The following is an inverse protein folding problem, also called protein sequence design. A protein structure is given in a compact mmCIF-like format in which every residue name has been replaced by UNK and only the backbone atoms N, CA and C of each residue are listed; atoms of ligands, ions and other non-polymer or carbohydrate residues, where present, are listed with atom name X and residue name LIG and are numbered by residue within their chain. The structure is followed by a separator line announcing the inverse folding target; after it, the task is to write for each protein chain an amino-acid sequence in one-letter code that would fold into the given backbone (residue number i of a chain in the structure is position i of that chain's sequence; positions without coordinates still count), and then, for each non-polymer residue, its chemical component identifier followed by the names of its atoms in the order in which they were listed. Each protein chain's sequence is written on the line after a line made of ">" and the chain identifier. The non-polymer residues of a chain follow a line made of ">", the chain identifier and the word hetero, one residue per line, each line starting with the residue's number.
data_IF_383241483711
#
_entry.id   IF_383241483711
#
_cell.length_a   1.000
_cell.length_b   1.000
_cell.length_c   1.000
_cell.angle_alpha   90.00
_cell.angle_beta   90.00
_cell.angle_gamma   90.00
#
_symmetry.space_group_name_H-M   'P 1'
#
loop_
_entity.id
_entity.type
_entity.pdbx_description
1 polymer ?
#
# COMPACT_ATOMS: atom_id res chain seq x y z
N UNK A 1 -23.97 -17.08 28.45
CA UNK A 1 -24.74 -16.10 28.05
C UNK A 1 -24.48 -15.95 26.76
N UNK A 2 -25.75 -15.86 25.41
CA UNK A 2 -25.35 -15.82 24.34
C UNK A 2 -25.55 -14.24 24.01
N UNK A 3 -24.47 -14.43 23.37
CA UNK A 3 -24.86 -12.44 22.91
C UNK A 3 -25.57 -12.48 22.08
N UNK A 4 -25.81 -10.85 21.79
CA UNK A 4 -26.86 -10.42 20.92
C UNK A 4 -26.14 -10.22 19.36
N UNK A 5 -27.39 -10.55 18.57
CA UNK A 5 -26.83 -10.30 16.84
C UNK A 5 -26.15 -8.83 16.79
N UNK A 6 -25.21 -9.02 16.00
CA UNK A 6 -24.88 -7.31 15.65
C UNK A 6 -24.88 -7.34 14.41
N UNK A 7 -24.69 -6.21 13.75
CA UNK A 7 -24.50 -5.78 12.11
C UNK A 7 -23.83 -4.90 11.70
N UNK A 8 -23.07 -5.42 10.45
CA UNK A 8 -21.89 -4.53 9.94
C UNK A 8 -23.15 -3.11 9.17
N UNK A 9 -22.68 -1.88 10.03
CA UNK A 9 -23.09 -0.85 9.34
C UNK A 9 -23.10 -0.21 8.24
N UNK A 10 -21.73 -0.90 6.90
CA UNK A 10 -21.50 -1.04 5.97
C UNK A 10 -21.98 -1.27 4.51
N UNK A 11 -22.35 -3.29 5.20
CA UNK A 11 -22.98 -3.94 4.56
C UNK A 11 -24.44 -4.08 4.57
N UNK A 12 -24.80 -4.09 6.13
CA UNK A 12 -25.78 -5.03 7.48
C UNK A 12 -25.93 -6.63 7.06
N UNK A 13 -24.64 -6.81 6.87
CA UNK A 13 -24.91 -8.43 7.29
C UNK A 13 -24.99 -8.27 8.81
N UNK A 14 -25.48 -9.83 9.23
CA UNK A 14 -25.28 -9.90 10.43
C UNK A 14 -24.78 -10.81 10.90
N UNK A 15 -24.23 -10.83 12.32
CA UNK A 15 -23.23 -11.27 12.50
C UNK A 15 -24.06 -12.25 13.83
N UNK A 16 -23.16 -13.52 14.50
CA UNK A 16 -23.55 -14.20 15.53
C UNK A 16 -23.22 -13.20 17.09
N UNK A 17 -21.95 -12.84 16.74
CA UNK A 17 -21.08 -11.98 17.93
C UNK A 17 -20.25 -10.74 17.01
N UNK A 18 -19.82 -9.89 18.29
CA UNK A 18 -18.66 -8.77 18.11
C UNK A 18 -17.20 -8.80 17.39
N UNK A 19 -16.74 -10.24 17.34
CA UNK A 19 -15.40 -10.78 17.05
C UNK A 19 -15.42 -11.47 15.56
N UNK A 20 -16.94 -12.01 14.96
CA UNK A 20 -17.10 -12.42 13.64
C UNK A 20 -17.72 -10.92 12.60
N UNK A 21 -18.25 -10.03 12.83
CA UNK A 21 -18.57 -8.86 12.90
C UNK A 21 -16.54 -7.89 12.81
N UNK A 22 -16.06 -7.80 13.50
CA UNK A 22 -14.47 -7.19 13.57
C UNK A 22 -13.96 -7.53 12.54
N UNK A 23 -13.66 -9.07 12.21
CA UNK A 23 -13.33 -10.15 11.45
C UNK A 23 -13.71 -10.26 9.80
N UNK A 24 -14.97 -9.48 9.81
CA UNK A 24 -15.65 -9.48 8.59
C UNK A 24 -15.11 -7.92 7.86
N UNK A 25 -15.16 -6.74 9.09
CA UNK A 25 -14.94 -5.12 8.76
C UNK A 25 -13.97 -5.22 8.11
N UNK A 26 -12.22 -6.25 8.78
CA UNK A 26 -10.97 -5.86 8.45
C UNK A 26 -10.65 -6.55 7.07
N UNK A 27 -11.51 -7.76 6.60
CA UNK A 27 -11.34 -8.35 5.56
C UNK A 27 -12.18 -7.25 4.01
N UNK A 28 -13.64 -6.64 4.20
CA UNK A 28 -13.99 -6.46 3.49
C UNK A 28 -14.27 -5.08 3.47
N UNK A 29 -14.24 -4.00 4.58
CA UNK A 29 -14.41 -2.69 4.54
C UNK A 29 -12.89 -2.27 5.15
N UNK A 30 -12.32 -2.65 5.47
CA UNK A 30 -11.06 -1.94 6.64
C UNK A 30 -9.74 -2.75 5.83
N UNK A 31 -9.57 -3.34 4.29
CA UNK A 31 -8.37 -4.05 3.91
C UNK A 31 -7.72 -3.39 2.82
N UNK A 32 -7.12 -1.94 2.68
CA UNK A 32 -7.00 -1.59 1.65
C UNK A 32 -6.19 -0.28 2.56
N UNK A 33 -4.98 0.07 2.73
CA UNK A 33 -3.96 1.48 2.81
C UNK A 33 -4.10 1.76 1.44
N UNK A 34 -4.17 3.01 1.59
CA UNK A 34 -3.46 3.99 0.16
C UNK A 34 -2.58 5.08 0.63
N UNK A 35 -1.11 4.73 0.19
CA UNK A 35 -0.29 5.78 0.27
C UNK A 35 0.13 6.81 -0.52
N UNK A 36 0.28 8.12 -0.13
CA UNK A 36 0.60 8.81 -1.69
C UNK A 36 2.05 9.49 -1.49
N UNK A 37 2.58 9.72 -2.19
CA UNK A 37 4.53 10.18 -2.09
C UNK A 37 4.57 11.38 -3.29
N UNK A 38 4.94 12.28 -2.82
CA UNK A 38 5.47 13.71 -3.27
C UNK A 38 6.67 13.51 -2.95
N UNK A 39 7.82 14.30 -4.05
CA UNK A 39 9.03 14.58 -4.06
C UNK A 39 9.03 16.11 -3.52
N UNK A 40 10.32 16.38 -2.61
CA UNK A 40 10.04 17.86 -1.91
C UNK A 40 10.19 18.58 -2.72
N UNK A 41 10.67 18.61 -4.21
CA UNK A 41 10.65 19.66 -5.11
C UNK A 41 9.15 19.54 -6.00
N UNK A 42 8.20 18.75 -6.11
CA UNK A 42 7.08 19.12 -6.86
C UNK A 42 5.82 19.22 -6.00
N UNK A 43 4.78 20.25 -6.59
CA UNK A 43 3.51 20.57 -6.22
C UNK A 43 3.26 20.04 -5.50
N UNK A 44 2.79 20.04 -4.21
CA UNK A 44 1.74 19.00 -3.16
C UNK A 44 0.51 18.38 -4.10
N UNK A 45 0.03 19.11 -5.35
CA UNK A 45 -1.09 18.67 -5.92
C UNK A 45 -0.72 17.70 -6.27
N UNK A 46 0.65 17.17 -6.94
CA UNK A 46 1.46 16.34 -8.10
C UNK A 46 1.77 15.02 -7.69
N UNK A 47 1.28 14.11 -6.52
CA UNK A 47 2.07 12.72 -6.11
C UNK A 47 2.57 12.32 -7.26
N UNK A 48 3.74 11.86 -7.20
CA UNK A 48 4.88 11.26 -7.45
C UNK A 48 4.44 9.54 -8.12
N UNK A 49 4.20 9.20 -6.89
CA UNK A 49 3.36 7.85 -7.19
C UNK A 49 2.34 7.54 -5.67
N UNK A 50 1.90 6.62 -6.16
CA UNK A 50 0.75 5.86 -4.83
C UNK A 50 1.16 5.23 -4.67
N UNK A 51 0.91 3.94 -3.33
CA UNK A 51 0.74 2.82 -3.30
C UNK A 51 0.06 2.47 -2.32
N UNK A 52 -1.11 1.22 -3.24
CA UNK A 52 -2.01 0.70 -2.25
C UNK A 52 -1.62 -1.07 -1.92
N UNK A 53 -1.91 -0.30 -0.66
CA UNK A 53 -1.78 -2.04 0.59
C UNK A 53 -2.71 -2.65 0.74
N UNK A 54 -2.62 -3.66 0.30
CA UNK A 54 -4.14 -4.32 0.90
C UNK A 54 -3.18 -5.39 2.06
N UNK A 55 -4.24 -5.24 2.95
CA UNK A 55 -4.05 -6.41 4.06
C UNK A 55 -4.18 -8.09 3.68
N UNK A 56 -3.16 -8.45 4.77
CA UNK A 56 -2.80 -10.15 4.19
C UNK A 56 -3.62 -10.61 4.50
N UNK A 57 -3.44 -12.08 4.48
CA UNK A 57 -4.62 -12.77 5.16
C UNK A 57 -4.65 -13.16 6.74
N UNK A 58 -3.58 -12.91 7.27
CA UNK A 58 -3.40 -12.61 8.61
C UNK A 58 -3.87 -11.13 9.57
N UNK A 59 -4.65 -10.86 8.53
CA UNK A 59 -5.08 -9.42 8.68
C UNK A 59 -4.44 -8.26 9.22
N UNK A 60 -2.99 -8.22 8.77
CA UNK A 60 -1.57 -7.28 8.64
C UNK A 60 -1.48 -6.61 7.80
N UNK A 61 -1.36 -5.00 8.03
CA UNK A 61 -0.65 -4.59 6.67
C UNK A 61 0.47 -4.72 7.12
N UNK A 62 1.32 -4.79 6.14
CA UNK A 62 2.89 -5.20 5.80
C UNK A 62 3.49 -4.02 5.22
N UNK A 63 4.79 -3.88 5.73
CA UNK A 63 5.46 -2.88 4.67
C UNK A 63 5.94 -2.75 3.41
N UNK A 64 5.72 -2.43 2.37
CA UNK A 64 5.93 -2.57 0.76
C UNK A 64 7.79 -2.86 0.74
N UNK A 65 8.56 -1.87 1.38
CA UNK A 65 9.44 -2.00 1.07
C UNK A 65 10.29 -2.77 1.94
N UNK A 66 11.58 -3.02 0.43
CA UNK A 66 12.38 -4.00 0.97
C UNK A 66 13.16 -3.60 1.99
N UNK A 67 13.46 -5.12 2.91
CA UNK A 67 14.43 -4.58 3.74
C UNK A 67 13.61 -4.44 5.03
N UNK A 68 12.26 -4.14 5.15
CA UNK A 68 11.68 -3.00 6.36
C UNK A 68 10.37 -4.38 6.77
N UNK A 69 10.25 -4.65 8.34
CA UNK A 69 9.67 -6.15 8.60
C UNK A 69 8.52 -5.14 9.27
N UNK A 70 8.01 -4.46 8.93
CA UNK A 70 6.90 -3.43 9.69
C UNK A 70 5.86 -4.26 9.87
N UNK A 71 5.20 -4.72 10.56
CA UNK A 71 3.67 -5.28 10.19
C UNK A 71 2.65 -4.81 11.71
N UNK A 72 1.27 -4.58 10.90
CA UNK A 72 0.27 -4.05 12.04
C UNK A 72 -1.22 -4.72 11.88
N UNK A 73 -1.65 -4.64 12.66
CA UNK A 73 -3.27 -4.98 12.14
C UNK A 73 -4.15 -3.83 12.23
N UNK A 74 -3.42 -2.36 13.18
CA UNK A 74 -4.41 -1.43 13.52
C UNK A 74 -3.88 0.12 11.90
N UNK A 75 -4.61 -0.03 11.17
CA UNK A 75 -4.59 1.28 9.94
C UNK A 75 -3.75 2.26 10.63
N UNK A 76 -4.12 2.92 11.59
CA UNK A 76 -3.76 3.78 12.08
C UNK A 76 -2.43 4.13 12.65
N UNK A 77 -1.81 2.88 12.74
CA UNK A 77 -0.09 2.43 13.54
C UNK A 77 -0.15 1.98 12.17
N UNK A 78 -0.29 1.47 11.08
CA UNK A 78 0.54 1.34 9.54
C UNK A 78 0.95 2.63 9.33
N UNK A 79 -0.13 3.46 9.03
CA UNK A 79 0.09 4.78 8.65
C UNK A 79 1.19 5.68 9.54
N UNK A 80 1.20 5.64 10.64
CA UNK A 80 1.78 6.21 11.45
C UNK A 80 3.48 5.72 11.00
N UNK A 81 3.59 4.44 10.50
CA UNK A 81 5.02 4.16 10.20
C UNK A 81 5.65 4.62 8.92
N UNK A 82 4.76 5.90 8.09
CA UNK A 82 5.56 6.59 7.29
C UNK A 82 5.01 8.32 7.40
N UNK A 83 6.23 8.84 8.06
CA UNK A 83 5.95 10.27 8.62
C UNK A 83 6.05 11.13 7.59
N UNK A 84 4.80 11.82 8.45
CA UNK A 84 4.49 12.78 7.62
C UNK A 84 4.95 14.12 8.18
N UNK A 85 5.61 15.06 6.60
CA UNK A 85 6.03 16.10 7.33
C UNK A 85 4.62 17.11 7.42
N UNK A 86 5.17 18.26 8.00
CA UNK A 86 4.08 19.01 8.23
C UNK A 86 3.05 19.93 7.38
N UNK A 87 3.20 19.41 5.78
CA UNK A 87 2.00 19.74 4.74
C UNK A 87 1.31 18.55 4.65
N UNK A 88 1.39 17.40 5.51
CA UNK A 88 0.30 16.16 5.63
C UNK A 88 0.96 15.69 4.26
N UNK A 89 2.00 15.93 3.67
CA UNK A 89 2.63 15.07 2.87
C UNK A 89 3.26 13.78 3.05
N UNK A 90 3.31 12.53 2.87
CA UNK A 90 3.84 11.59 3.37
C UNK A 90 5.47 11.77 2.72
N UNK A 91 6.16 12.08 3.47
CA UNK A 91 7.46 12.21 3.70
C UNK A 91 8.49 11.04 3.98
N UNK A 92 8.99 10.02 2.98
CA UNK A 92 9.51 8.98 3.52
C UNK A 92 10.60 9.02 4.66
N UNK A 93 9.94 8.09 5.35
CA UNK A 93 10.78 7.43 6.46
C UNK A 93 12.68 8.02 6.06
N UNK A 94 13.23 8.47 6.91
CA UNK A 94 15.06 8.28 6.46
C UNK A 94 15.35 6.50 5.94
N UNK A 95 14.39 5.67 6.81
CA UNK A 95 14.67 4.38 6.93
C UNK A 95 14.51 3.81 5.42
N UNK A 96 13.29 4.51 4.76
CA UNK A 96 12.86 4.30 3.14
C UNK A 96 13.20 4.67 2.10
N UNK A 97 14.11 5.98 2.48
CA UNK A 97 14.40 6.79 1.91
C UNK A 97 15.68 6.16 0.52
N UNK A 98 16.76 5.54 0.85
CA UNK A 98 16.88 5.01 -0.23
C UNK A 98 15.93 4.07 -1.16
N UNK A 99 15.38 3.26 -0.21
CA UNK A 99 14.39 2.23 -1.29
C UNK A 99 13.19 2.80 -1.85
N UNK A 100 13.03 4.22 -1.94
CA UNK A 100 11.48 4.73 -2.67
C UNK A 100 12.28 5.07 -3.57
N UNK A 101 13.36 5.97 -3.73
CA UNK A 101 14.44 6.90 -4.47
C UNK A 101 14.61 5.74 -5.69
N UNK A 102 14.66 4.55 -5.19
CA UNK A 102 15.77 3.23 -6.09
C UNK A 102 14.04 2.20 -6.49
N UNK A 103 13.23 2.49 -5.86
CA UNK A 103 11.72 2.12 -6.13
C UNK A 103 12.09 0.52 -5.55
N UNK A 104 12.59 -0.02 -4.54
CA UNK A 104 13.04 -1.20 -4.45
C UNK A 104 12.19 -1.69 -3.21
N UNK A 105 10.52 -2.17 -3.94
CA UNK A 105 10.01 -2.74 -3.29
C UNK A 105 9.89 -4.22 -3.01
N UNK A 106 8.97 -4.97 -1.97
CA UNK A 106 9.67 -6.26 -1.98
C UNK A 106 8.33 -7.07 -3.07
N UNK A 107 8.44 -8.73 -3.06
CA UNK A 107 7.39 -9.30 -4.02
C UNK A 107 6.12 -9.24 -3.71
N UNK A 108 5.60 -9.01 -4.97
CA UNK A 108 4.11 -8.66 -4.77
C UNK A 108 3.66 -7.64 -4.80
N UNK A 109 4.60 -6.46 -4.83
CA UNK A 109 4.20 -4.86 -5.64
C UNK A 109 4.22 -4.95 -6.90
N UNK A 110 3.15 -4.41 -7.77
CA UNK A 110 2.98 -4.61 -9.01
C UNK A 110 2.81 -2.58 -9.73
N UNK A 111 3.42 -2.79 -10.49
CA UNK A 111 3.27 -1.22 -11.38
C UNK A 111 1.46 -1.78 -12.15
N UNK A 112 1.02 -0.77 -11.75
CA UNK A 112 -0.12 -0.51 -12.10
C UNK A 112 -0.20 1.06 -13.27
N UNK A 113 -0.49 1.31 -14.21
CA UNK A 113 -0.70 2.15 -15.74
C UNK A 113 -1.27 2.99 -15.63
N UNK A 114 -1.49 3.38 -14.29
CA UNK A 114 -2.56 4.59 -14.29
C UNK A 114 -1.70 6.13 -13.72
N UNK A 115 -1.81 7.46 -14.16
CA UNK A 115 -0.95 8.48 -13.85
C UNK A 115 -1.92 9.19 -12.66
N UNK A 116 -1.16 9.64 -11.51
CA UNK A 116 -0.03 9.60 -11.04
C UNK A 116 0.31 7.63 -10.61
N UNK A 117 1.77 7.32 -11.09
CA UNK A 117 2.04 6.22 -10.81
C UNK A 117 1.31 5.73 -9.90
N UNK A 118 1.01 4.20 -10.10
CA UNK A 118 0.12 3.57 -9.07
C UNK A 118 1.00 2.03 -8.67
N UNK A 119 1.24 1.79 -7.66
CA UNK A 119 1.64 0.56 -7.12
C UNK A 119 0.76 -0.22 -6.50
N UNK A 120 0.41 -1.68 -6.28
CA UNK A 120 -0.76 -2.28 -5.47
C UNK A 120 0.56 -3.33 -4.74
N UNK A 121 0.58 -3.54 -3.75
CA UNK A 121 1.13 -4.33 -3.09
C UNK A 121 0.18 -5.41 -2.11
N UNK A 122 0.21 -6.36 -2.76
CA UNK A 122 -0.32 -7.69 -2.37
C UNK A 122 0.40 -8.52 -1.65
N UNK A 123 0.32 -8.68 -0.28
CA UNK A 123 1.62 -8.87 0.44
C UNK A 123 1.12 -10.88 0.18
N UNK A 124 2.34 -11.27 -0.51
CA UNK A 124 2.51 -12.81 -0.56
C UNK A 124 2.26 -13.21 1.21
N UNK A 125 1.11 -13.34 1.59
CA UNK A 125 1.42 -14.37 2.54
C UNK A 125 1.26 -15.99 1.79
N UNK A 126 2.39 -16.08 0.99
CA UNK A 126 2.94 -17.62 0.96
C UNK A 126 3.08 -18.50 2.53
N UNK A 127 2.40 -19.33 2.65
CA UNK A 127 2.46 -20.22 3.82
C UNK A 127 3.92 -20.30 4.01
N UNK A 128 4.85 -20.36 4.80
CA UNK A 128 6.41 -20.39 4.17
C UNK A 128 6.00 -21.96 4.14
N UNK A 129 6.33 -22.38 3.34
CA UNK A 129 6.77 -24.37 3.28
C UNK A 129 8.31 -24.38 3.58
N UNK A 130 8.27 -24.33 4.90
CA UNK A 130 9.04 -24.68 5.75
C UNK A 130 9.52 -26.27 4.73
N UNK A 131 9.98 -25.92 3.93
CA UNK A 131 10.86 -26.32 3.53
C UNK A 131 10.92 -28.40 4.11
N UNK A 132 9.71 -29.39 4.40
CA UNK A 132 9.95 -30.19 5.12
C UNK A 132 10.44 -31.37 4.49
N UNK A 133 11.87 -30.90 4.30
CA UNK A 133 12.75 -31.66 3.71
C UNK A 133 13.81 -32.14 4.66
N UNK A 134 13.48 -31.81 5.92
CA UNK A 134 14.06 -32.26 7.01
C UNK A 134 13.65 -33.97 6.92
N UNK A 135 14.27 -34.80 6.51
CA UNK A 135 14.49 -36.06 6.63
C UNK A 135 14.37 -36.25 8.09
N UNK A 136 13.69 -37.44 8.47
CA UNK A 136 13.65 -37.40 10.12
C UNK A 136 14.97 -38.16 10.53
N UNK A 137 15.48 -37.88 10.87
CA UNK A 137 17.03 -37.96 11.43
C UNK A 137 16.85 -38.53 12.96
N UNK A 138 16.87 -39.81 13.34
CA UNK A 138 16.95 -40.49 14.92
C UNK A 138 17.10 -39.87 15.39
N UNK A 139 16.66 -39.06 16.25
CA UNK A 139 16.97 -38.53 17.70
C UNK A 139 18.14 -39.60 18.65
N UNK A 140 18.77 -39.22 18.19
CA UNK A 140 19.97 -40.20 19.12
C UNK A 140 20.17 -39.49 20.09
N UNK A 141 19.68 -40.26 21.35
CA UNK A 141 19.61 -39.96 22.70
C UNK A 141 21.08 -40.18 22.84
N UNK A 142 22.29 -38.72 23.13
CA UNK A 142 23.24 -39.12 23.83
C UNK A 142 23.49 -37.73 24.84
N UNK A 143 22.68 -38.50 26.24
CA UNK A 143 23.48 -38.10 27.58
C UNK A 143 24.98 -37.77 27.71
N UNK A 144 25.39 -36.84 27.31
CA UNK A 144 26.79 -36.33 28.13
C UNK A 144 26.34 -35.16 29.01
N UNK A 145 26.32 -35.75 30.77
CA UNK A 145 26.39 -34.62 31.45
C UNK A 145 27.74 -34.64 31.40
N UNK A 146 27.99 -33.37 31.55
CA UNK A 146 29.33 -33.35 31.62
C UNK A 146 29.01 -31.76 32.69
N UNK A 147 28.94 -32.40 34.22
CA UNK A 147 29.08 -31.35 35.20
C UNK A 147 30.09 -30.17 35.07
N UNK A 148 30.01 -29.21 35.00
CA UNK A 148 30.91 -28.37 35.48
C UNK A 148 30.22 -27.27 36.64
N UNK A 149 30.75 -27.14 37.99
CA UNK A 149 30.55 -26.21 38.52
C UNK A 149 31.13 -24.91 38.53
N UNK A 150 30.34 -24.08 38.72
CA UNK A 150 30.97 -22.46 39.10
C UNK A 150 29.67 -21.43 39.79
N UNK A 151 30.71 -21.16 41.40
CA UNK A 151 30.21 -20.81 41.67
C UNK A 151 29.84 -19.05 42.31
N UNK A 152 28.37 -19.16 42.52
CA UNK A 152 27.94 -17.71 43.35
C UNK A 152 28.68 -16.66 42.63
N UNK A 153 28.12 -15.45 42.54
CA UNK A 153 28.42 -14.22 43.04
C UNK A 153 27.14 -13.50 42.77
N UNK A 154 26.66 -12.91 44.18
CA UNK A 154 25.30 -12.08 44.21
C UNK A 154 25.45 -10.82 43.60
N UNK A 155 24.12 -10.12 43.34
CA UNK A 155 24.11 -8.81 43.29
C UNK A 155 22.57 -8.42 43.37
N UNK A 156 21.74 -8.41 44.75
CA UNK A 156 20.91 -7.76 44.57
C UNK A 156 20.78 -6.17 44.27
N UNK A 157 19.94 -5.55 43.71
CA UNK A 157 19.16 -4.63 44.20
C UNK A 157 18.13 -3.92 43.41
N UNK A 158 17.10 -3.55 44.28
CA UNK A 158 15.97 -3.00 43.91
C UNK A 158 14.73 -2.67 42.98
N UNK A 159 13.70 -3.22 42.90
CA UNK A 159 12.42 -3.14 42.48
C UNK A 159 12.62 -1.55 43.08
N UNK A 160 12.41 -0.64 42.33
CA UNK A 160 11.45 0.92 42.14
C UNK A 160 10.41 1.18 42.03
N UNK A 161 9.50 0.69 42.96
CA UNK A 161 7.47 1.56 42.74
C UNK A 161 7.86 3.10 42.64
N UNK A 162 7.40 3.08 41.49
CA UNK A 162 7.03 4.84 41.22
C UNK A 162 5.57 4.86 41.53
N UNK A 163 4.83 5.06 42.63
CA UNK A 163 3.79 5.39 42.15
C UNK A 163 3.65 7.21 42.11
N UNK A 164 2.86 7.36 41.35
CA UNK A 164 2.36 8.95 40.98
C UNK A 164 0.91 9.08 40.94
N UNK A 165 0.19 10.06 41.09
CA UNK A 165 -0.76 10.75 42.04
C UNK A 165 -2.57 10.80 40.94
N UNK A 166 -3.58 10.14 41.58
CA UNK A 166 -5.02 11.07 40.85
C UNK A 166 -4.96 12.04 41.17
N UNK A 167 -5.42 13.15 40.25
CA UNK A 167 -5.68 14.14 40.09
C UNK A 167 -7.24 13.90 39.55
N UNK A 168 -8.23 14.25 40.61
CA UNK A 168 -9.47 14.43 40.99
C UNK A 168 -9.79 16.14 40.16
N UNK A 169 -11.02 16.00 38.69
CA UNK A 169 -11.42 17.01 38.45
C UNK A 169 -12.47 16.74 37.99
N UNK A 170 -13.81 16.72 39.02
CA UNK A 170 -14.76 17.19 39.06
C UNK A 170 -16.32 17.26 38.05
N UNK A 171 -17.05 16.50 37.99
CA UNK A 171 -18.03 16.57 37.25
C UNK A 171 -18.85 18.06 37.59
N UNK A 172 -19.35 18.74 36.41
CA UNK A 172 -20.54 19.72 37.10
C UNK A 172 -21.61 19.33 35.76
N UNK A 173 -22.57 19.30 36.20
CA UNK A 173 -23.98 18.57 35.98
C UNK A 173 -24.68 19.91 34.75
N UNK A 174 -25.73 19.10 34.01
CA UNK A 174 -26.35 20.04 32.83
C UNK A 174 -27.17 21.39 33.45
N UNK A 175 -28.02 21.80 32.66
CA UNK A 175 -28.95 22.18 32.56
C UNK A 175 -29.76 21.63 30.87
N UNK A 176 -31.40 21.19 31.38
CA UNK A 176 -32.25 21.02 30.28
C UNK A 176 -32.36 22.17 29.77
N UNK A 177 -33.11 22.06 28.37
CA UNK A 177 -33.73 23.24 27.63
C UNK A 177 -34.21 22.07 26.44
N UNK A 178 -35.22 21.28 26.71
CA UNK A 178 -37.31 22.35 26.18
C UNK A 178 -37.05 22.56 24.67
N UNK A 179 -37.54 21.74 24.13
CA UNK A 179 -38.27 21.74 22.84
C UNK A 179 -38.76 23.08 21.68
N UNK A 180 -38.14 22.72 20.63
CA UNK A 180 -39.11 23.08 19.38
C UNK A 180 -39.07 22.97 17.70
N UNK A 181 -39.74 22.33 17.39
CA UNK A 181 -39.99 21.29 16.05
C UNK A 181 -39.27 21.66 15.12
N UNK A 182 -39.15 21.31 13.67
CA UNK A 182 -38.90 20.52 12.53
C UNK A 182 -38.87 21.78 11.62
N UNK A 183 -37.64 21.53 10.64
CA UNK A 183 -38.03 22.27 9.32
C UNK A 183 -36.96 21.69 8.88
N UNK A 184 -36.81 20.07 7.89
CA UNK A 184 -36.18 19.41 7.02
C UNK A 184 -35.43 20.15 6.10
N UNK A 185 -33.88 20.00 6.25
CA UNK A 185 -33.55 20.64 4.94
C UNK A 185 -33.45 19.81 4.12
N UNK A 186 -33.87 20.20 2.94
CA UNK A 186 -33.83 19.52 1.29
C UNK A 186 -32.53 19.27 1.14
N UNK A 187 -32.42 17.87 0.95
CA UNK A 187 -31.17 17.87 0.73
C UNK A 187 -30.77 17.81 -1.06
N UNK A 188 -30.29 18.97 -1.17
CA UNK A 188 -30.05 18.98 -2.61
C UNK A 188 -29.28 18.11 -2.77
N UNK A 189 -29.83 16.75 -3.77
CA UNK A 189 -28.71 16.07 -4.53
C UNK A 189 -27.76 17.06 -5.42
N UNK A 190 -26.39 17.46 -4.67
CA UNK A 190 -25.44 17.24 -5.66
C UNK A 190 -25.06 16.12 -6.33
N UNK A 191 -25.25 16.01 -8.05
CA UNK A 191 -24.72 15.00 -8.22
C UNK A 191 -22.94 15.47 -8.10
N UNK A 192 -22.21 14.20 -8.04
CA UNK A 192 -21.06 14.04 -8.30
C UNK A 192 -20.41 14.96 -9.06
N UNK A 193 -19.81 15.74 -9.97
CA UNK A 193 -19.34 16.52 -10.76
C UNK A 193 -18.08 15.80 -11.07
N UNK A 194 -18.02 14.54 -11.99
CA UNK A 194 -17.10 13.66 -12.42
C UNK A 194 -16.52 15.17 -12.93
N UNK A 195 -15.30 15.62 -12.73
CA UNK A 195 -14.15 16.41 -13.40
C UNK A 195 -13.55 14.75 -14.13
N UNK A 196 -14.36 14.89 -15.47
CA UNK A 196 -13.43 14.25 -16.62
C UNK A 196 -12.42 14.82 -17.35
N UNK A 197 -11.20 14.58 -16.31
CA UNK A 197 -10.09 15.48 -16.63
C UNK A 197 -10.06 15.87 -18.73
N UNK A 198 -9.87 16.94 -18.81
CA UNK A 198 -10.22 17.00 -20.75
C UNK A 198 -8.59 16.81 -20.83
N UNK A 199 -8.21 15.95 -21.15
CA UNK A 199 -7.00 15.51 -21.99
C UNK A 199 -6.25 16.75 -23.16
N UNK A 200 -5.90 17.34 -22.77
CA UNK A 200 -5.14 18.29 -24.18
C UNK A 200 -4.48 17.35 -24.77
N UNK A 201 -4.24 17.18 -26.39
CA UNK A 201 -3.68 16.26 -27.09
C UNK A 201 -2.40 16.02 -26.98
N UNK A 202 -1.93 17.60 -26.43
CA UNK A 202 -0.76 17.05 -26.09
C UNK A 202 -0.08 16.19 -24.52
N UNK A 203 -0.86 15.97 -24.02
CA UNK A 203 -0.76 15.00 -23.39
C UNK A 203 -0.87 13.74 -23.60
N UNK A 204 -2.07 13.60 -24.26
CA UNK A 204 -2.43 11.94 -25.32
C UNK A 204 -1.00 12.01 -26.00
N UNK A 205 -0.49 12.70 -26.47
CA UNK A 205 1.25 12.43 -27.11
C UNK A 205 2.31 12.22 -26.31
N UNK A 206 2.47 13.39 -24.96
CA UNK A 206 3.80 13.08 -24.37
C UNK A 206 3.31 11.49 -23.70
N UNK A 207 2.09 11.09 -23.27
CA UNK A 207 2.15 9.70 -23.00
C UNK A 207 2.51 8.36 -23.65
N UNK A 208 2.03 9.03 -25.13
CA UNK A 208 2.30 7.75 -26.28
C UNK A 208 3.79 7.79 -26.25
N UNK A 209 4.53 9.13 -26.17
CA UNK A 209 5.78 8.90 -26.21
C UNK A 209 6.51 7.69 -25.01
N UNK A 210 6.04 7.99 -23.77
CA UNK A 210 6.76 7.62 -22.94
C UNK A 210 6.14 6.00 -23.08
N UNK A 211 5.15 5.68 -23.00
CA UNK A 211 4.68 4.25 -23.68
C UNK A 211 5.87 3.74 -24.23
N UNK A 212 5.45 4.31 -25.58
CA UNK A 212 6.97 3.48 -26.85
C UNK A 212 8.16 3.56 -26.02
N UNK A 213 8.63 4.84 -25.61
CA UNK A 213 10.05 4.61 -25.00
C UNK A 213 10.31 3.72 -24.20
N UNK A 214 9.26 3.79 -23.49
CA UNK A 214 9.28 2.38 -22.06
C UNK A 214 9.29 1.16 -22.75
N UNK A 215 8.59 0.42 -23.81
CA UNK A 215 8.36 -0.80 -24.21
C UNK A 215 9.38 -1.43 -24.50
N UNK A 216 10.30 -0.30 -25.75
CA UNK A 216 11.73 -0.13 -26.45
C UNK A 216 12.77 -0.29 -25.33
N UNK A 217 13.01 0.48 -24.30
CA UNK A 217 13.38 -0.01 -22.90
C UNK A 217 13.69 -1.31 -22.43
N UNK A 218 12.39 -1.85 -22.48
CA UNK A 218 12.07 -3.16 -21.75
C UNK A 218 12.50 -4.18 -22.82
N UNK A 219 12.47 -3.89 -24.22
CA UNK A 219 12.31 -5.40 -25.38
C UNK A 219 14.22 -5.21 -25.78
N UNK A 220 15.14 -4.26 -25.55
CA UNK A 220 16.02 -3.98 -25.39
C UNK A 220 16.92 -4.51 -23.92
N UNK A 221 16.44 -4.09 -22.97
CA UNK A 221 17.23 -4.71 -22.10
C UNK A 221 16.69 -6.72 -21.75
N UNK A 222 15.72 -6.76 -22.15
CA UNK A 222 15.42 -8.53 -22.62
C UNK A 222 15.74 -8.90 -23.46
N UNK A 223 16.19 -8.32 -24.59
CA UNK A 223 17.43 -8.81 -25.25
C UNK A 223 18.75 -8.89 -24.88
N UNK A 224 19.41 -8.19 -24.20
CA UNK A 224 20.37 -8.08 -23.49
C UNK A 224 20.53 -9.31 -22.51
N UNK A 225 19.34 -9.78 -22.01
CA UNK A 225 19.52 -10.56 -20.86
C UNK A 225 19.56 -12.02 -21.13
N UNK A 226 19.11 -12.55 -22.10
CA UNK A 226 18.75 -13.85 -22.44
C UNK A 226 20.07 -13.87 -24.04
N UNK A 227 21.07 -14.90 -23.79
CA UNK A 227 21.77 -15.45 -24.61
C UNK A 227 21.05 -15.97 -25.88
N UNK A 228 19.79 -16.28 -25.73
CA UNK A 228 19.51 -17.59 -26.41
C UNK A 228 18.41 -16.34 -27.23
N UNK A 229 18.28 -15.58 -27.41
CA UNK A 229 17.19 -15.09 -28.51
C UNK A 229 17.82 -14.77 -29.74
N UNK A 230 16.89 -14.81 -30.44
CA UNK A 230 16.70 -14.46 -31.90
C UNK A 230 16.64 -13.22 -32.22
N UNK A 231 18.31 -12.59 -32.40
CA UNK A 231 18.42 -10.87 -32.83
C UNK A 231 17.44 -10.84 -33.92
N UNK A 232 17.18 -11.75 -34.86
CA UNK A 232 16.37 -11.15 -35.83
C UNK A 232 14.93 -11.28 -35.72
N UNK A 233 13.95 -12.01 -34.63
CA UNK A 233 13.18 -12.00 -34.12
C UNK A 233 12.78 -10.68 -33.46
N UNK A 234 14.12 -10.40 -32.85
CA UNK A 234 13.70 -8.83 -31.71
C UNK A 234 13.40 -7.98 -32.53
N UNK A 235 14.54 -8.02 -33.59
CA UNK A 235 14.56 -6.65 -34.78
C UNK A 235 13.05 -6.29 -35.20
N UNK A 236 12.56 -7.48 -35.71
CA UNK A 236 11.29 -7.93 -36.27
C UNK A 236 10.34 -7.15 -35.20
N UNK A 237 10.57 -7.43 -33.89
CA UNK A 237 8.99 -6.85 -32.98
C UNK A 237 9.60 -5.40 -33.00
N UNK A 238 10.90 -5.00 -32.92
CA UNK A 238 11.47 -3.60 -33.00
C UNK A 238 10.50 -3.00 -33.98
N UNK A 239 10.48 -3.46 -34.66
CA UNK A 239 10.31 -3.10 -35.83
C UNK A 239 8.40 -2.24 -36.26
N UNK A 240 7.93 -3.41 -35.70
CA UNK A 240 6.31 -3.68 -35.49
C UNK A 240 6.22 -2.38 -34.45
N UNK A 241 6.67 -2.26 -33.29
CA UNK A 241 6.83 -1.30 -32.14
C UNK A 241 6.75 0.07 -32.71
N UNK A 242 7.73 0.07 -33.73
CA UNK A 242 7.93 1.74 -34.35
C UNK A 242 7.12 1.49 -34.96
N UNK A 243 6.21 1.09 -35.91
CA UNK A 243 5.15 1.41 -37.14
C UNK A 243 4.26 1.32 -36.30
N UNK A 244 3.85 0.51 -35.13
CA UNK A 244 2.79 0.97 -34.49
C UNK A 244 2.43 2.16 -33.62
N UNK A 245 3.54 2.99 -33.29
CA UNK A 245 4.06 4.14 -32.40
C UNK A 245 4.06 4.90 -33.79
N UNK A 246 4.25 5.65 -34.67
CA UNK A 246 4.41 6.37 -35.77
C UNK A 246 2.69 6.44 -36.42
N UNK A 247 2.03 5.07 -36.25
CA UNK A 247 0.47 5.30 -36.91
C UNK A 247 -0.23 5.98 -35.89
N UNK A 248 0.04 5.55 -34.52
CA UNK A 248 -0.87 6.62 -33.46
C UNK A 248 -0.34 7.86 -33.22
N UNK A 249 0.90 8.16 -33.48
CA UNK A 249 1.26 9.55 -33.60
C UNK A 249 0.75 10.55 -34.64
N UNK A 250 0.16 9.76 -35.57
CA UNK A 250 -0.21 10.09 -37.04
C UNK A 250 -2.45 10.00 -36.71
N UNK A 251 -2.41 9.42 -36.20
CA UNK A 251 -3.79 9.72 -35.80
C UNK A 251 -4.31 10.54 -34.87
N UNK A 252 -3.12 10.95 -33.85
CA UNK A 252 -3.51 11.92 -33.25
C UNK A 252 -2.94 13.17 -33.88
N UNK A 253 -2.31 13.62 -34.85
CA UNK A 253 -2.20 14.71 -35.68
C UNK A 253 -3.77 15.07 -36.37
N UNK A 254 -3.92 14.09 -36.83
CA UNK A 254 -5.60 13.78 -37.87
C UNK A 254 -6.58 14.45 -37.33
N UNK A 255 -6.81 14.07 -36.07
CA UNK A 255 -7.61 14.05 -35.03
C UNK A 255 -7.92 15.84 -34.19
N UNK A 256 -6.67 16.54 -34.30
CA UNK A 256 -6.31 17.72 -33.86
C UNK A 256 -6.57 18.66 -35.08
N UNK A 257 -6.71 18.41 -36.75
CA UNK A 257 -7.29 19.10 -37.51
C UNK A 257 -6.01 19.68 -38.23
N UNK A 258 -4.94 19.17 -37.83
CA UNK A 258 -3.76 20.15 -38.49
C UNK A 258 -3.46 20.25 -39.63
N UNK A 259 -4.11 19.14 -40.28
CA UNK A 259 -3.78 18.89 -41.98
C UNK A 259 -4.87 19.23 -42.84
N UNK A 260 -5.69 20.18 -42.33
CA UNK A 260 -6.90 21.18 -43.18
C UNK A 260 -6.96 22.18 -43.53
N UNK A 261 -5.81 22.89 -44.09
CA UNK A 261 -5.44 24.20 -44.84
C UNK A 261 -4.28 23.76 -45.75
N UNK A 262 -4.38 23.24 -47.00
CA UNK A 262 -3.60 23.02 -48.40
C UNK A 262 -4.47 23.76 -49.26
#
# INVERSE_FOLDING_TARGET
>A
MASSPTTCLFCNNVFADENEKRHHFLVEHDNLCKLFFTTPEADPNQPLYNIMIWRASDLHFRCPFKGCDFRVIDLGAFIRHFPKNKSCVWTLSSEHKPQSDNLEFKRGVNERYDLPLCFEYNPETSPVMVDAGTDPRPASLLLTSTIIDSPSDAFSTNLQTHASPQQIIETTASPLQTSNPTLVPAIATASPSTNVAVWTGEQLRASLRNEYMRRLHGDMMATLGDNTVDLKESGKRQEELKNWFENGMKLLKEAEGEDLCL
#
